data_IF_979118589116
#
_entry.id   IF_979118589116
#
_cell.length_a   1.000
_cell.length_b   1.000
_cell.length_c   1.000
_cell.angle_alpha   90.00
_cell.angle_beta   90.00
_cell.angle_gamma   90.00
#
_symmetry.space_group_name_H-M   'P 1'
#
loop_
_entity.id
_entity.type
_entity.pdbx_description
1 polymer ?
#
# COMPACT_ATOMS: atom_id res chain seq x y z
N UNK A 1 -2.52 -12.39 -7.49
CA UNK A 1 -1.77 -11.65 -6.15
C UNK A 1 -1.32 -11.04 -6.65
N UNK A 2 -1.00 -9.65 -6.00
CA UNK A 2 -0.71 -8.49 -6.49
C UNK A 2 1.22 -8.42 -6.39
N UNK A 3 2.44 -8.57 -7.19
CA UNK A 3 3.24 -8.47 -7.22
C UNK A 3 4.09 -7.41 -6.25
N UNK A 4 3.77 -7.02 -5.14
CA UNK A 4 4.73 -6.28 -4.31
C UNK A 4 6.32 -6.77 -4.06
N UNK A 5 6.89 -5.71 -4.37
CA UNK A 5 8.02 -6.16 -4.20
C UNK A 5 9.17 -5.73 -2.48
N UNK A 6 7.84 -5.87 -1.84
CA UNK A 6 8.38 -5.09 -0.61
C UNK A 6 8.92 -3.93 0.19
N UNK A 7 9.41 -2.92 -0.91
CA UNK A 7 10.45 -2.10 -1.02
C UNK A 7 10.15 -0.71 0.38
N UNK A 8 8.82 -0.61 0.49
CA UNK A 8 8.52 0.12 1.62
C UNK A 8 8.19 1.44 1.56
N UNK A 9 7.91 1.86 0.26
CA UNK A 9 7.87 3.21 -0.33
C UNK A 9 6.29 3.46 -0.09
N UNK A 10 5.47 2.32 0.00
CA UNK A 10 3.72 2.77 -0.21
C UNK A 10 4.10 3.31 1.31
N UNK A 11 4.56 2.83 2.77
CA UNK A 11 4.51 2.68 3.86
C UNK A 11 5.29 4.43 4.34
N UNK A 12 6.25 4.62 3.56
CA UNK A 12 6.82 5.62 3.88
C UNK A 12 5.89 6.88 3.03
N UNK A 13 5.10 7.22 2.64
CA UNK A 13 4.21 8.10 1.78
C UNK A 13 3.04 7.90 2.55
N UNK A 14 2.60 6.83 3.28
CA UNK A 14 1.27 6.51 3.81
C UNK A 14 -0.07 8.22 4.17
N UNK A 15 0.79 9.17 4.72
CA UNK A 15 0.31 9.97 5.09
C UNK A 15 -0.11 10.68 4.19
N UNK A 16 0.13 10.91 2.82
CA UNK A 16 -0.53 11.53 2.02
C UNK A 16 -1.68 10.82 1.68
N UNK A 17 -2.33 9.53 1.72
CA UNK A 17 -3.72 9.17 2.17
C UNK A 17 -4.26 9.76 3.07
N UNK A 18 -5.63 10.07 2.51
CA UNK A 18 -6.76 10.37 3.87
C UNK A 18 -7.06 9.36 4.87
N UNK A 19 -7.12 7.93 4.56
CA UNK A 19 -7.61 7.00 5.46
C UNK A 19 -5.95 6.31 6.34
N UNK A 20 -4.62 6.54 5.66
CA UNK A 20 -3.77 6.27 6.15
C UNK A 20 -2.91 7.24 7.18
N UNK A 21 -3.44 8.69 7.40
CA UNK A 21 -3.41 9.83 8.49
C UNK A 21 -3.05 8.98 9.91
N UNK A 22 -4.04 8.11 10.81
CA UNK A 22 -4.17 7.09 11.75
C UNK A 22 -2.82 6.48 11.73
N UNK A 23 -1.94 6.35 11.14
CA UNK A 23 -1.29 5.32 10.84
C UNK A 23 0.18 6.11 10.28
N UNK A 24 0.37 7.13 10.15
CA UNK A 24 1.07 8.19 9.96
C UNK A 24 2.05 8.31 10.60
N UNK A 25 3.49 8.96 10.62
CA UNK A 25 4.33 9.95 11.55
C UNK A 25 4.21 10.61 11.17
N UNK A 26 4.61 12.08 12.10
CA UNK A 26 4.83 13.22 11.75
C UNK A 26 5.20 13.47 10.39
N UNK A 27 6.68 12.94 10.27
CA UNK A 27 6.97 12.73 8.81
C UNK A 27 6.18 12.10 7.73
N UNK A 28 4.84 12.09 8.00
CA UNK A 28 4.38 11.15 6.90
C UNK A 28 4.54 9.83 6.85
N UNK A 29 5.35 8.93 7.55
CA UNK A 29 5.37 7.73 7.11
C UNK A 29 4.74 6.97 8.40
N UNK A 30 4.47 5.48 7.71
CA UNK A 30 3.88 4.36 8.44
C UNK A 30 4.71 3.90 9.45
N UNK A 31 3.76 4.23 10.85
CA UNK A 31 4.55 3.89 12.51
C UNK A 31 5.06 1.86 12.66
N UNK A 32 4.75 1.39 11.31
CA UNK A 32 5.18 0.09 11.01
C UNK A 32 6.24 -0.32 10.19
N UNK A 33 6.27 1.27 9.90
CA UNK A 33 7.63 0.54 8.56
C UNK A 33 8.88 0.37 9.44
N UNK A 34 9.58 -0.84 9.42
CA UNK A 34 11.15 -0.81 10.33
C UNK A 34 11.81 0.25 8.80
N UNK A 35 12.55 0.74 9.31
CA UNK A 35 13.36 1.87 8.70
C UNK A 35 14.50 1.38 8.25
N UNK A 36 15.48 0.30 9.19
CA UNK A 36 16.57 -0.36 8.75
C UNK A 36 16.73 -1.07 8.02
N UNK A 37 15.19 -1.66 7.37
CA UNK A 37 15.22 -3.11 6.64
C UNK A 37 13.99 -3.07 5.48
N UNK A 38 13.57 -1.73 5.70
CA UNK A 38 12.31 -1.11 4.44
C UNK A 38 11.10 -1.52 5.05
N UNK A 39 10.77 -2.77 5.66
CA UNK A 39 10.03 -3.51 5.72
C UNK A 39 8.56 -3.56 6.39
N UNK A 40 7.73 -3.75 6.05
CA UNK A 40 6.69 -3.67 7.14
C UNK A 40 6.45 -4.55 8.16
N UNK A 41 6.28 -4.03 9.36
CA UNK A 41 6.24 -5.17 10.33
C UNK A 41 5.17 -6.40 10.25
N UNK A 42 3.63 -5.31 9.89
CA UNK A 42 2.73 -6.12 9.64
C UNK A 42 2.39 -6.89 8.49
N UNK A 43 3.63 -6.87 7.29
CA UNK A 43 3.08 -6.96 6.28
C UNK A 43 1.91 -8.31 5.94
N UNK A 44 2.19 -9.37 6.68
CA UNK A 44 0.87 -9.96 6.01
C UNK A 44 -0.29 -10.17 7.30
N UNK A 45 -0.10 -9.05 8.12
CA UNK A 45 -2.06 -8.50 8.87
C UNK A 45 -1.87 -7.15 8.43
N UNK A 46 -1.73 -6.73 6.86
CA UNK A 46 -1.59 -5.52 6.77
C UNK A 46 -3.76 -5.12 6.68
N UNK A 47 -3.78 -3.91 6.76
CA UNK A 47 -5.02 -3.19 6.94
C UNK A 47 -5.60 -3.40 5.17
N UNK A 48 -6.85 -3.76 4.76
CA UNK A 48 -7.52 -3.69 3.44
C UNK A 48 -6.89 -2.45 2.65
N UNK A 49 -7.08 -1.12 2.96
CA UNK A 49 -6.38 -0.34 2.33
C UNK A 49 -4.91 -0.58 1.50
N UNK A 50 -3.84 -1.76 2.38
CA UNK A 50 -2.39 -1.48 2.00
C UNK A 50 -2.59 -2.91 1.62
N UNK A 51 -3.60 -3.41 1.70
CA UNK A 51 -3.47 -5.01 0.39
C UNK A 51 -4.56 -5.05 -0.51
N UNK A 52 -3.61 -5.07 -1.59
CA UNK A 52 -4.18 -4.88 -3.13
C UNK A 52 -5.37 -5.80 -3.47
N UNK A 53 -4.72 -6.85 -2.99
CA UNK A 53 -6.05 -8.19 -3.19
C UNK A 53 -7.15 -7.80 -2.81
N UNK A 54 -6.89 -7.82 -0.91
CA UNK A 54 -8.03 -7.53 -0.48
C UNK A 54 -8.95 -6.21 -0.74
N UNK A 55 -8.16 -5.36 -1.45
CA UNK A 55 -9.21 -4.11 -1.45
C UNK A 55 -9.77 -4.43 -2.69
N UNK A 56 -9.06 -5.23 -3.96
CA UNK A 56 -9.95 -5.30 -4.64
C UNK A 56 -11.25 -6.05 -4.59
N UNK A 57 -11.26 -7.66 -3.44
CA UNK A 57 -12.14 -8.03 -3.64
C UNK A 57 -13.55 -7.44 -2.81
N UNK A 58 -12.91 -6.50 -1.66
CA UNK A 58 -14.34 -5.99 -1.10
C UNK A 58 -14.47 -4.68 -1.79
N UNK A 59 -13.86 -3.70 -2.72
CA UNK A 59 -14.37 -3.08 -2.83
C UNK A 59 -14.61 -2.49 -4.74
N UNK A 60 -13.57 -3.17 -4.93
CA UNK A 60 -13.85 -2.84 -6.74
C UNK A 60 -13.95 -4.25 -7.36
N UNK A 61 -14.52 -5.23 -7.08
CA UNK A 61 -14.52 -6.34 -7.60
C UNK A 61 -15.59 -5.86 -8.67
N UNK A 62 -16.78 -5.12 -8.54
CA UNK A 62 -18.13 -4.78 -9.38
C UNK A 62 -17.81 -3.59 -10.42
N UNK A 63 -16.50 -2.98 -9.54
CA UNK A 63 -16.55 -2.06 -10.98
C UNK A 63 -15.52 -1.57 -11.91
N UNK A 64 -14.53 -2.98 -11.45
CA UNK A 64 -13.60 -3.47 -12.70
C UNK A 64 -12.88 -4.43 -12.80
N UNK A 65 -12.07 -4.48 -13.69
CA UNK A 65 -11.24 -6.17 -13.80
C UNK A 65 -10.68 -6.00 -12.61
N UNK A 66 -9.20 -7.44 -12.07
CA UNK A 66 -8.86 -7.33 -11.51
C UNK A 66 -7.49 -6.62 -12.58
N UNK A 67 -7.02 -7.32 -13.72
CA UNK A 67 -5.98 -6.53 -14.25
C UNK A 67 -5.70 -5.12 -14.65
N UNK A 68 -6.96 -4.18 -14.50
CA UNK A 68 -7.01 -2.92 -14.53
C UNK A 68 -6.87 -2.39 -13.09
N UNK A 69 -7.06 -2.70 -12.65
CA UNK A 69 -7.19 -2.58 -10.72
C UNK A 69 -5.80 -3.36 -10.80
N UNK A 70 -4.79 -4.15 -10.65
CA UNK A 70 -3.21 -3.99 -10.66
C UNK A 70 -2.72 -3.11 -11.40
N UNK A 71 -2.87 -3.18 -12.97
CA UNK A 71 -2.13 -1.88 -13.53
C UNK A 71 -2.20 -0.21 -12.74
N UNK A 72 -3.05 -0.11 -12.21
CA UNK A 72 -3.32 1.62 -11.75
C UNK A 72 -2.91 1.28 -10.59
N UNK A 73 -2.38 0.19 -9.62
CA UNK A 73 -1.70 0.15 -8.55
C UNK A 73 -0.70 -0.45 -8.92
N UNK A 74 0.35 -1.06 -9.76
CA UNK A 74 1.43 -0.96 -10.14
C UNK A 74 2.18 0.42 -10.62
N UNK A 75 1.37 1.35 -11.61
CA UNK A 75 1.63 3.03 -11.95
C UNK A 75 2.13 3.72 -11.22
N UNK A 76 0.91 3.74 -9.40
CA UNK A 76 1.18 4.57 -8.20
C UNK A 76 2.60 3.89 -7.53
N UNK A 77 2.72 2.49 -8.04
CA UNK A 77 3.82 1.63 -7.31
C UNK A 77 5.07 1.96 -8.15
N UNK A 78 5.51 2.03 -9.06
CA UNK A 78 6.33 2.66 -9.79
C UNK A 78 6.88 3.83 -9.25
N UNK A 79 5.57 5.26 -9.21
CA UNK A 79 5.75 6.43 -8.87
C UNK A 79 6.23 6.77 -7.76
N UNK A 80 6.26 5.74 -6.81
CA UNK A 80 6.55 6.02 -5.19
C UNK A 80 7.80 5.31 -5.65
N UNK A 81 8.60 4.41 -5.85
CA UNK A 81 9.90 3.94 -6.05
C UNK A 81 10.54 4.53 -6.89
N UNK A 82 10.40 5.91 -7.57
CA UNK A 82 11.44 7.09 -8.15
C UNK A 82 11.60 7.58 -6.81
#
# INVERSE_FOLDING_TARGET
MFPCSRCGNCCKSIGKTIWGKAMALEDGSCKWLNTETNLCTIYNNRPTMCNVDECYEKFYITEMSRDDFYQLNKQVCHMLQK
#
